data_IF_026447339881
#
_entry.id   IF_026447339881
#
_cell.length_a   1.000
_cell.length_b   1.000
_cell.length_c   1.000
_cell.angle_alpha   90.00
_cell.angle_beta   90.00
_cell.angle_gamma   90.00
#
_symmetry.space_group_name_H-M   'P 1'
#
loop_
_entity.id
_entity.type
_entity.pdbx_description
1 polymer ?
#
# COMPACT_ATOMS: atom_id res chain seq x y z
N UNK A 1 -9.02 1.03 -0.43
CA UNK A 1 -9.59 2.19 -0.35
C UNK A 1 -8.43 3.36 -1.28
N UNK A 2 -7.32 3.99 -1.14
CA UNK A 2 -6.99 5.24 -2.42
C UNK A 2 -6.97 4.55 -3.04
N UNK A 3 -6.37 3.35 -3.82
CA UNK A 3 -6.10 2.89 -5.23
C UNK A 3 -7.48 2.46 -5.63
N UNK A 4 -8.53 2.19 -5.05
CA UNK A 4 -9.90 2.37 -5.72
C UNK A 4 -10.56 3.63 -5.58
N UNK A 5 -10.78 4.64 -4.75
CA UNK A 5 -11.31 5.92 -4.88
C UNK A 5 -10.65 6.66 -6.00
N UNK A 6 -8.93 6.58 -6.76
CA UNK A 6 -8.79 7.18 -7.92
C UNK A 6 -9.00 6.37 -9.01
N UNK A 7 -9.09 5.26 -8.66
CA UNK A 7 -9.76 4.55 -10.03
C UNK A 7 -11.26 4.77 -10.43
N UNK A 8 -12.20 4.85 -9.63
CA UNK A 8 -13.47 5.16 -9.43
C UNK A 8 -12.82 6.82 -10.30
N UNK A 9 -12.39 8.02 -9.76
CA UNK A 9 -12.50 9.28 -10.25
C UNK A 9 -12.39 9.29 -11.88
N UNK A 10 -11.22 7.72 -12.66
CA UNK A 10 -10.51 7.69 -13.73
C UNK A 10 -11.98 6.80 -14.33
N UNK A 11 -12.81 5.96 -13.62
CA UNK A 11 -13.84 5.69 -14.36
C UNK A 11 -14.77 6.41 -14.47
N UNK A 12 -15.43 7.31 -13.55
CA UNK A 12 -16.28 8.42 -13.35
C UNK A 12 -16.50 9.30 -14.77
N UNK A 13 -15.29 9.40 -14.96
CA UNK A 13 -14.37 10.29 -16.53
C UNK A 13 -14.67 9.67 -17.70
N UNK A 14 -14.22 8.35 -17.75
CA UNK A 14 -14.79 7.03 -18.56
C UNK A 14 -15.95 7.35 -19.07
N UNK A 15 -17.27 7.19 -18.02
CA UNK A 15 -18.58 7.06 -18.41
C UNK A 15 -19.22 8.16 -18.29
N UNK A 16 -18.80 9.50 -18.57
CA UNK A 16 -19.07 10.80 -18.13
C UNK A 16 -20.17 10.80 -16.86
N UNK A 17 -20.11 10.62 -16.20
CA UNK A 17 -20.55 10.53 -14.88
C UNK A 17 -20.25 11.27 -13.87
N UNK A 18 -21.53 11.90 -12.64
CA UNK A 18 -21.31 12.37 -11.47
C UNK A 18 -20.83 11.64 -10.25
N UNK A 19 -19.39 11.91 -9.96
CA UNK A 19 -18.91 11.05 -8.66
C UNK A 19 -19.59 11.58 -7.41
N UNK A 20 -20.50 10.50 -6.69
CA UNK A 20 -20.41 10.78 -5.48
C UNK A 20 -19.37 10.55 -4.27
N UNK A 21 -18.70 11.45 -3.36
CA UNK A 21 -17.86 10.95 -2.36
C UNK A 21 -17.84 9.45 -2.08
N UNK A 22 -17.03 8.61 -1.81
CA UNK A 22 -17.51 7.53 -1.62
C UNK A 22 -17.51 6.67 -0.75
N UNK A 23 -18.44 6.33 0.22
CA UNK A 23 -18.64 5.85 1.46
C UNK A 23 -17.43 4.47 1.74
N UNK A 24 -16.85 4.52 2.74
CA UNK A 24 -15.85 3.73 3.49
C UNK A 24 -16.25 2.71 3.95
N UNK A 25 -15.21 1.34 3.99
CA UNK A 25 -15.89 -0.04 3.92
C UNK A 25 -16.22 -0.25 5.76
N UNK A 26 -17.10 0.05 6.79
CA UNK A 26 -16.79 -0.05 7.92
C UNK A 26 -17.68 -1.91 8.24
N UNK A 27 -17.85 -2.21 7.35
CA UNK A 27 -18.01 -4.09 7.84
C UNK A 27 -16.78 -5.01 7.46
N UNK A 28 -15.55 -4.61 7.16
CA UNK A 28 -14.43 -5.21 7.05
C UNK A 28 -14.05 -5.22 8.39
N UNK A 29 -13.33 -6.23 8.27
CA UNK A 29 -12.28 -6.98 9.41
C UNK A 29 -12.00 -5.76 10.68
N UNK A 30 -11.50 -4.52 9.94
CA UNK A 30 -10.73 -3.37 10.88
C UNK A 30 -12.01 -2.89 11.40
N UNK A 31 -13.75 -2.61 11.05
CA UNK A 31 -14.24 -2.37 11.58
C UNK A 31 -14.35 -0.70 12.15
N UNK A 32 -13.99 -0.05 11.11
CA UNK A 32 -13.70 1.53 11.52
C UNK A 32 -14.93 2.33 10.76
N UNK A 33 -15.26 3.09 11.47
CA UNK A 33 -16.45 3.86 11.77
C UNK A 33 -16.03 5.06 10.66
N UNK A 34 -15.04 5.54 10.30
CA UNK A 34 -14.63 6.79 9.47
C UNK A 34 -15.51 7.16 8.04
N UNK A 35 -15.98 8.33 7.80
CA UNK A 35 -16.28 8.70 6.94
C UNK A 35 -15.30 9.47 5.97
N UNK A 36 -15.53 9.49 4.72
CA UNK A 36 -14.76 9.87 3.58
C UNK A 36 -13.94 11.30 4.26
N UNK A 37 -14.68 11.86 5.08
CA UNK A 37 -13.98 13.50 5.23
C UNK A 37 -13.14 13.16 6.49
N UNK A 38 -13.46 12.14 7.00
CA UNK A 38 -12.87 11.91 8.55
C UNK A 38 -11.08 11.82 7.99
N UNK A 39 -11.08 10.95 6.82
CA UNK A 39 -9.43 10.43 6.67
C UNK A 39 -9.12 11.84 5.59
N UNK A 40 -9.59 11.96 4.68
CA UNK A 40 -9.54 13.09 3.77
C UNK A 40 -10.17 14.02 3.62
N UNK A 41 -9.20 15.16 3.05
CA UNK A 41 -9.89 16.49 2.86
C UNK A 41 -10.69 16.57 1.32
N UNK A 42 -11.90 16.64 2.09
CA UNK A 42 -13.21 16.58 0.95
C UNK A 42 -13.08 17.30 -0.17
N UNK A 43 -12.91 18.89 0.78
CA UNK A 43 -12.78 19.74 -0.22
C UNK A 43 -12.00 20.29 -1.07
N UNK A 44 -10.81 20.14 -0.74
CA UNK A 44 -9.59 19.81 -1.53
C UNK A 44 -9.73 18.84 -2.67
N UNK A 45 -10.18 17.54 -2.66
CA UNK A 45 -10.32 16.69 -3.47
C UNK A 45 -11.46 17.15 -4.66
N UNK A 46 -12.68 17.83 -4.15
CA UNK A 46 -13.64 18.20 -5.26
C UNK A 46 -13.39 19.12 -6.04
N UNK A 47 -12.38 20.41 -5.35
CA UNK A 47 -11.84 21.52 -5.63
C UNK A 47 -10.62 20.63 -6.96
N UNK A 48 -10.15 20.05 -6.71
CA UNK A 48 -8.59 19.70 -7.30
C UNK A 48 -9.27 18.83 -8.73
N UNK A 49 -10.17 18.42 -8.45
CA UNK A 49 -11.13 17.80 -9.75
C UNK A 49 -11.73 17.84 -10.84
N UNK A 50 -12.10 19.75 -10.46
CA UNK A 50 -13.77 20.32 -10.37
C UNK A 50 -12.90 20.67 -12.50
N UNK A 51 -12.27 20.22 -13.19
CA UNK A 51 -11.80 20.37 -14.39
C UNK A 51 -11.60 18.72 -15.29
N UNK A 52 -11.89 18.19 -14.16
CA UNK A 52 -11.58 16.78 -15.20
C UNK A 52 -13.02 16.09 -14.66
N UNK A 53 -13.38 15.81 -13.54
CA UNK A 53 -14.87 15.17 -13.75
C UNK A 53 -16.08 16.35 -12.41
N UNK A 54 -17.50 16.39 -11.99
CA UNK A 54 -18.17 16.33 -11.14
C UNK A 54 -17.91 16.02 -10.22
N UNK A 55 -17.50 16.16 -9.40
CA UNK A 55 -17.61 15.48 -7.81
C UNK A 55 -18.97 16.37 -7.14
N UNK A 56 -19.67 15.29 -6.34
CA UNK A 56 -20.65 16.20 -4.88
C UNK A 56 -20.28 14.94 -3.75
N UNK A 57 -20.79 15.43 -3.06
CA UNK A 57 -20.48 15.13 -1.57
C UNK A 57 -21.76 14.23 -1.32
N UNK A 58 -22.50 14.36 -1.49
CA UNK A 58 -24.21 13.74 -1.24
C UNK A 58 -24.69 13.53 -2.77
N UNK A 59 -25.68 12.36 -2.79
CA UNK A 59 -26.51 12.30 -3.47
C UNK A 59 -27.51 13.17 -3.54
N UNK A 60 -27.60 13.91 -4.86
CA UNK A 60 -29.14 14.96 -4.40
C UNK A 60 -30.73 14.01 -4.61
N UNK A 61 -31.39 15.26 -3.36
CA UNK A 61 -32.41 14.19 -2.96
C UNK A 61 -33.46 13.93 -4.02
N UNK A 62 -33.79 14.42 -5.12
CA UNK A 62 -34.19 14.19 -6.13
C UNK A 62 -33.91 12.68 -6.62
N UNK A 63 -32.65 12.13 -6.86
CA UNK A 63 -32.10 11.20 -6.80
C UNK A 63 -32.17 9.85 -5.99
N UNK A 64 -32.46 10.13 -4.52
CA UNK A 64 -32.79 9.15 -3.91
C UNK A 64 -33.96 8.29 -4.16
N UNK A 65 -34.59 8.48 -4.72
CA UNK A 65 -35.91 7.32 -4.82
C UNK A 65 -35.77 6.94 -6.51
N UNK A 66 -34.44 7.44 -7.28
CA UNK A 66 -34.63 7.51 -8.46
C UNK A 66 -34.11 5.84 -8.48
N UNK A 67 -33.98 5.11 -10.09
CA UNK A 67 -33.43 3.91 -10.47
C UNK A 67 -32.21 3.72 -10.45
N UNK A 68 -31.99 2.78 -9.35
CA UNK A 68 -30.38 2.51 -8.89
C UNK A 68 -29.67 0.78 -9.43
N UNK A 69 -28.91 0.57 -9.88
CA UNK A 69 -27.92 -0.55 -9.89
C UNK A 69 -26.94 -0.62 -9.26
N UNK A 70 -26.83 -1.70 -8.46
CA UNK A 70 -26.00 -2.11 -7.32
C UNK A 70 -24.87 -2.94 -8.21
N UNK A 71 -23.51 -2.51 -8.67
CA UNK A 71 -22.83 -3.63 -9.38
C UNK A 71 -21.49 -3.57 -8.51
N UNK A 72 -20.79 -5.17 -9.20
CA UNK A 72 -19.82 -5.36 -9.11
C UNK A 72 -18.89 -5.28 -9.90
N UNK A 73 -18.17 -4.20 -10.67
CA UNK A 73 -17.01 -3.77 -11.71
C UNK A 73 -16.23 -4.70 -11.72
N UNK A 74 -15.81 -5.91 -12.89
CA UNK A 74 -15.19 -6.80 -13.19
C UNK A 74 -14.03 -6.40 -13.05
N UNK A 75 -12.81 -6.92 -12.12
CA UNK A 75 -11.56 -6.65 -11.78
C UNK A 75 -10.81 -6.44 -12.84
N UNK A 76 -9.87 -5.55 -13.21
CA UNK A 76 -8.55 -5.15 -14.05
C UNK A 76 -9.42 -4.93 -15.53
N UNK A 77 -10.93 -4.20 -15.82
CA UNK A 77 -11.04 -3.97 -16.66
C UNK A 77 -10.78 -2.88 -17.82
N UNK A 78 -10.45 -3.19 -18.99
CA UNK A 78 -10.04 -1.82 -19.99
C UNK A 78 -11.67 -1.11 -20.07
N UNK A 79 -10.97 -0.23 -21.07
CA UNK A 79 -11.81 1.05 -21.38
C UNK A 79 -13.31 0.36 -22.24
N UNK A 80 -13.42 -0.52 -22.93
CA UNK A 80 -14.39 -1.02 -23.65
C UNK A 80 -15.39 -1.80 -22.42
N UNK A 81 -15.05 -2.11 -21.29
CA UNK A 81 -16.11 -2.75 -20.52
C UNK A 81 -16.53 -1.31 -19.90
N UNK A 82 -16.47 -0.57 -19.28
CA UNK A 82 -17.01 1.24 -19.47
C UNK A 82 -17.68 1.71 -20.21
N UNK A 83 -17.35 1.69 -21.33
CA UNK A 83 -17.59 2.24 -22.44
C UNK A 83 -18.96 1.92 -23.53
N UNK A 84 -19.31 0.06 -23.05
CA UNK A 84 -20.08 -0.62 -23.67
C UNK A 84 -21.19 -1.05 -22.57
N UNK A 85 -21.07 -1.93 -21.06
CA UNK A 85 -20.92 -2.66 -20.26
C UNK A 85 -21.94 -1.39 -19.34
N UNK A 86 -20.66 -0.66 -19.00
CA UNK A 86 -22.00 0.32 -17.55
C UNK A 86 -22.40 1.25 -18.08
N UNK A 87 -21.22 1.92 -18.89
CA UNK A 87 -22.16 3.25 -19.77
C UNK A 87 -23.73 2.91 -20.26
N UNK A 88 -23.82 1.57 -20.97
CA UNK A 88 -25.10 1.40 -20.90
C UNK A 88 -26.34 0.99 -20.12
N UNK A 89 -25.79 0.48 -18.61
CA UNK A 89 -26.60 1.08 -17.86
C UNK A 89 -27.22 2.51 -17.34
N UNK A 90 -27.17 3.90 -18.01
CA UNK A 90 -27.73 4.97 -18.19
C UNK A 90 -28.95 4.62 -18.63
N UNK A 91 -29.67 3.34 -19.82
CA UNK A 91 -30.62 3.45 -20.23
C UNK A 91 -31.66 3.27 -19.41
N UNK A 92 -31.58 2.91 -18.43
CA UNK A 92 -32.31 2.08 -17.24
C UNK A 92 -32.35 2.47 -15.94
N UNK A 93 -30.83 2.92 -15.87
CA UNK A 93 -30.91 3.60 -14.26
C UNK A 93 -29.97 5.14 -14.01
N UNK A 94 -30.40 5.93 -13.15
CA UNK A 94 -30.18 7.07 -13.07
C UNK A 94 -28.92 7.32 -12.01
N UNK A 95 -28.51 6.21 -11.24
CA UNK A 95 -27.69 5.90 -10.18
C UNK A 95 -27.30 4.34 -9.97
N UNK A 96 -25.59 4.68 -10.13
CA UNK A 96 -25.21 3.29 -10.29
C UNK A 96 -24.42 3.29 -9.17
N UNK A 97 -24.42 2.73 -7.89
CA UNK A 97 -23.76 2.48 -6.65
C UNK A 97 -22.24 1.00 -7.11
N UNK A 98 -21.41 1.17 -7.44
CA UNK A 98 -19.84 0.51 -7.38
C UNK A 98 -19.55 0.19 -6.15
N UNK A 99 -20.09 -1.33 -6.20
CA UNK A 99 -19.83 -2.12 -4.75
C UNK A 99 -18.43 -2.91 -4.76
N UNK A 100 -17.31 -2.52 -3.60
CA UNK A 100 -15.99 -3.38 -3.57
C UNK A 100 -15.63 -2.64 -4.98
N UNK A 101 -15.04 -1.07 -4.63
CA UNK A 101 -14.52 -0.83 -6.24
C UNK A 101 -12.60 -0.62 -5.98
N UNK A 102 -11.77 -1.71 -5.33
CA UNK A 102 -10.57 -2.16 -5.35
C UNK A 102 -10.07 -2.86 -6.59
N UNK A 103 -9.06 -2.39 -7.32
CA UNK A 103 -8.48 -3.45 -8.49
C UNK A 103 -9.47 -3.62 -9.82
N UNK A 104 -10.30 -2.50 -10.57
CA UNK A 104 -11.36 -2.93 -10.86
C UNK A 104 -11.12 -1.56 -12.16
N UNK A 105 -9.88 -1.08 -12.74
CA UNK A 105 -9.71 -0.63 -13.64
C UNK A 105 -8.30 -1.26 -14.10
N UNK A 106 -7.48 -2.01 -15.52
CA UNK A 106 -6.70 -1.82 -15.83
C UNK A 106 -5.53 -1.13 -15.49
N UNK A 107 -4.24 -1.81 -15.24
CA UNK A 107 -3.17 -1.28 -14.65
C UNK A 107 -2.46 -0.49 -16.21
N UNK A 108 -2.15 -0.67 -17.18
CA UNK A 108 -1.61 -0.84 -18.18
C UNK A 108 -2.59 -0.39 -19.39
N UNK A 109 -1.98 0.41 -20.50
CA UNK A 109 -3.27 0.16 -21.83
C UNK A 109 -3.90 1.02 -21.63
N UNK A 110 -4.63 2.29 -20.68
CA UNK A 110 -5.55 2.88 -20.78
C UNK A 110 -5.27 4.12 -21.40
N UNK A 111 -5.90 5.03 -21.88
CA UNK A 111 -5.50 6.37 -22.52
C UNK A 111 -4.38 7.24 -21.83
N UNK A 112 -3.73 7.69 -22.39
CA UNK A 112 -2.53 8.68 -21.77
C UNK A 112 -3.44 9.25 -20.42
N UNK A 113 -4.09 10.20 -21.33
CA UNK A 113 -5.26 11.49 -20.36
C UNK A 113 -6.05 11.03 -19.47
N UNK A 114 -6.48 9.58 -19.38
CA UNK A 114 -7.14 8.59 -18.46
C UNK A 114 -5.76 8.60 -17.11
N UNK A 115 -5.01 8.05 -17.92
CA UNK A 115 -3.69 7.76 -16.67
C UNK A 115 -3.03 8.77 -15.73
N UNK A 116 -3.05 9.83 -16.41
CA UNK A 116 -2.94 10.95 -16.04
C UNK A 116 -3.76 11.74 -14.80
N UNK A 117 -5.32 11.51 -15.17
CA UNK A 117 -5.98 12.20 -14.39
C UNK A 117 -5.78 10.76 -13.27
N UNK A 118 -5.79 9.49 -13.04
CA UNK A 118 -5.02 8.67 -12.34
C UNK A 118 -4.09 8.92 -11.06
N UNK A 119 -3.17 9.89 -11.90
CA UNK A 119 -1.87 10.35 -10.93
C UNK A 119 -2.77 11.35 -10.49
N UNK A 120 -2.81 12.25 -10.72
CA UNK A 120 -3.70 13.55 -9.85
C UNK A 120 -4.67 13.12 -9.30
N UNK A 121 -5.31 12.68 -9.11
CA UNK A 121 -6.15 11.70 -8.34
C UNK A 121 -5.86 11.14 -7.30
N UNK A 122 -4.29 10.18 -7.36
CA UNK A 122 -4.00 9.54 -6.26
C UNK A 122 -2.87 10.28 -5.45
N UNK A 123 -1.81 11.13 -6.38
CA UNK A 123 -0.45 12.16 -5.82
C UNK A 123 -0.87 13.46 -5.28
N UNK A 124 -1.92 14.24 -5.79
CA UNK A 124 -2.23 15.33 -5.91
C UNK A 124 -3.48 15.82 -5.18
N UNK A 125 -4.87 15.32 -5.49
CA UNK A 125 -6.52 15.51 -5.06
C UNK A 125 -6.49 14.64 -3.69
N UNK A 126 -6.47 13.20 -3.61
CA UNK A 126 -6.61 12.66 -2.53
C UNK A 126 -5.72 12.90 -1.16
N UNK A 127 -6.24 13.98 -0.49
CA UNK A 127 -4.49 14.32 0.70
C UNK A 127 -5.63 13.80 1.79
N UNK A 128 -5.00 13.50 2.94
CA UNK A 128 -5.64 13.34 4.26
C UNK A 128 -5.76 14.40 4.55
N UNK A 129 -6.84 14.67 5.22
CA UNK A 129 -7.87 15.56 6.32
C UNK A 129 -7.10 16.51 6.85
N UNK A 130 -7.18 17.91 6.82
CA UNK A 130 -5.76 18.63 7.72
C UNK A 130 -5.33 17.88 9.19
N UNK A 131 -6.12 17.76 10.35
CA UNK A 131 -6.18 17.08 11.17
C UNK A 131 -4.72 15.67 11.27
N UNK A 132 -5.04 14.77 9.94
CA UNK A 132 -4.36 13.63 9.92
C UNK A 132 -2.74 14.54 9.45
N UNK A 133 -2.85 15.14 8.65
CA UNK A 133 -1.60 16.28 8.27
C UNK A 133 -0.69 16.75 8.93
N UNK A 134 -1.63 17.10 9.54
CA UNK A 134 -0.73 18.37 11.22
C UNK A 134 -0.30 17.54 12.10
N UNK A 135 -0.99 16.18 12.17
CA UNK A 135 -0.54 14.75 12.99
C UNK A 135 0.65 14.38 12.58
N UNK A 136 0.43 14.02 11.27
CA UNK A 136 1.35 13.38 10.48
C UNK A 136 2.52 14.16 10.59
N UNK A 137 2.66 15.07 10.27
CA UNK A 137 4.09 16.27 10.44
C UNK A 137 4.53 16.48 11.59
N UNK A 138 3.50 16.40 12.64
CA UNK A 138 4.14 16.28 13.90
C UNK A 138 4.90 15.39 14.26
N UNK A 139 4.39 14.17 13.82
CA UNK A 139 5.64 12.74 14.49
C UNK A 139 6.66 12.84 13.01
N UNK A 140 6.65 13.20 11.83
CA UNK A 140 7.94 13.45 11.12
C UNK A 140 8.71 14.32 11.92
N UNK A 141 8.09 15.33 12.09
CA UNK A 141 9.11 16.31 12.80
C UNK A 141 9.94 16.09 14.08
N UNK A 142 9.52 14.84 14.85
CA UNK A 142 9.78 14.57 15.99
C UNK A 142 10.44 13.25 15.98
N UNK A 143 10.54 12.39 14.67
CA UNK A 143 10.98 11.51 14.39
C UNK A 143 12.32 12.09 13.88
N UNK A 144 12.42 13.04 12.97
CA UNK A 144 13.51 13.66 12.87
C UNK A 144 14.30 14.02 13.28
N UNK A 145 13.89 14.27 14.89
CA UNK A 145 15.28 14.72 15.77
C UNK A 145 15.91 13.71 16.19
N UNK A 146 15.94 12.76 16.07
CA UNK A 146 16.55 11.45 16.27
C UNK A 146 17.28 11.20 15.28
N UNK A 147 17.18 11.95 14.05
CA UNK A 147 18.36 12.11 12.90
C UNK A 147 17.63 11.03 11.62
N UNK A 148 18.36 11.01 10.44
CA UNK A 148 18.01 10.02 9.20
C UNK A 148 17.23 8.92 9.63
N UNK A 149 16.20 8.49 9.31
CA UNK A 149 15.14 7.54 9.90
C UNK A 149 15.01 6.54 8.56
N UNK A 150 14.66 4.88 9.25
CA UNK A 150 14.13 3.91 8.63
C UNK A 150 12.86 4.17 9.21
N UNK A 151 11.38 4.15 7.77
CA UNK A 151 10.52 3.50 8.33
C UNK A 151 10.02 2.27 7.78
N UNK A 152 9.64 1.54 9.04
CA UNK A 152 9.67 -0.12 8.50
C UNK A 152 8.55 -0.40 8.70
N UNK A 153 7.70 -0.59 7.25
CA UNK A 153 6.27 -1.43 7.70
C UNK A 153 6.51 -2.93 7.60
N UNK A 154 6.20 -3.21 9.25
CA UNK A 154 6.34 -4.53 9.99
C UNK A 154 5.25 -4.99 9.67
N UNK A 155 4.76 -6.11 8.65
CA UNK A 155 3.42 -6.67 8.44
C UNK A 155 3.28 -8.08 9.10
N UNK A 156 3.68 -7.87 10.13
CA UNK A 156 3.73 -8.89 11.59
C UNK A 156 2.84 -9.10 12.28
N UNK A 157 1.12 -8.64 11.74
CA UNK A 157 0.27 -8.76 12.43
C UNK A 157 -0.57 -9.82 12.60
N UNK A 158 -1.64 -10.22 13.59
CA UNK A 158 -2.23 -11.65 13.73
C UNK A 158 -3.28 -12.07 12.29
N UNK A 159 -3.82 -11.07 12.11
CA UNK A 159 -4.55 -11.05 11.04
C UNK A 159 -3.68 -11.50 9.67
N UNK A 160 -2.73 -10.73 9.52
CA UNK A 160 -1.91 -11.51 8.15
C UNK A 160 -1.03 -12.51 7.98
N UNK A 161 -0.67 -13.31 9.72
CA UNK A 161 0.15 -14.18 9.57
C UNK A 161 -1.02 -15.35 9.90
N UNK A 162 -2.03 -15.34 10.12
CA UNK A 162 -3.20 -16.13 9.87
C UNK A 162 -3.19 -16.10 8.67
N UNK A 163 -4.30 -14.98 7.68
CA UNK A 163 -3.83 -15.21 6.41
C UNK A 163 -2.87 -16.00 5.71
N UNK A 164 -1.99 -15.49 5.90
CA UNK A 164 -1.11 -16.39 4.83
C UNK A 164 -0.07 -18.03 5.49
N UNK A 165 -1.03 -18.27 6.62
CA UNK A 165 -0.74 -19.32 7.13
C UNK A 165 0.86 -19.64 7.94
N UNK A 166 1.51 -18.47 7.88
CA UNK A 166 2.57 -18.22 8.47
C UNK A 166 3.15 -18.23 9.86
N UNK A 167 3.92 -19.67 10.13
CA UNK A 167 3.99 -19.65 11.49
C UNK A 167 5.39 -19.99 12.29
N UNK A 168 6.06 -19.71 11.43
CA UNK A 168 7.73 -19.88 11.51
C UNK A 168 7.71 -18.76 12.88
N UNK A 169 9.07 -19.54 14.02
CA UNK A 169 9.06 -18.30 14.60
C UNK A 169 7.97 -18.53 16.07
N UNK A 170 6.86 -18.82 15.42
CA UNK A 170 5.80 -19.40 16.69
C UNK A 170 6.04 -20.20 17.24
N UNK A 171 5.04 -20.43 18.41
CA UNK A 171 4.69 -21.51 19.42
C UNK A 171 3.87 -22.10 18.46
N UNK A 172 3.42 -23.45 19.57
CA UNK A 172 2.17 -24.66 18.53
C UNK A 172 1.31 -23.62 19.00
N UNK A 173 1.08 -23.23 20.32
CA UNK A 173 -0.45 -22.27 21.01
C UNK A 173 -0.65 -21.15 20.06
N UNK A 174 0.82 -20.25 19.79
CA UNK A 174 -0.08 -19.37 18.80
C UNK A 174 0.37 -19.81 17.58
N UNK A 175 0.42 -20.89 16.75
CA UNK A 175 0.14 -21.15 15.24
C UNK A 175 -1.15 -22.11 15.15
N UNK A 176 -1.74 -22.56 16.41
CA UNK A 176 -2.69 -23.26 16.27
C UNK A 176 -3.84 -21.97 16.35
N UNK A 177 -3.71 -21.09 17.32
CA UNK A 177 -4.84 -19.84 17.29
C UNK A 177 -5.11 -19.25 16.20
N UNK A 178 -3.70 -18.89 15.10
CA UNK A 178 -3.55 -18.13 13.62
C UNK A 178 -4.89 -19.43 13.14
N UNK A 179 -5.00 -21.05 13.16
CA UNK A 179 -5.31 -21.94 12.66
C UNK A 179 -6.90 -21.08 12.44
N UNK A 180 -7.35 -21.54 13.83
CA UNK A 180 -8.18 -21.14 14.63
C UNK A 180 -8.96 -20.06 13.62
N UNK A 181 -8.27 -19.10 13.58
CA UNK A 181 -8.90 -17.80 13.09
C UNK A 181 -9.02 -18.14 11.51
N UNK A 182 -7.97 -18.17 11.07
CA UNK A 182 -7.94 -18.90 9.47
C UNK A 182 -9.06 -19.65 9.08
N UNK A 183 -9.49 -20.34 10.14
CA UNK A 183 -10.74 -21.32 9.73
C UNK A 183 -11.68 -20.99 9.54
N UNK A 184 -12.15 -19.75 11.13
CA UNK A 184 -13.44 -19.41 11.16
C UNK A 184 -13.98 -18.05 10.69
N UNK A 185 -12.92 -17.62 9.57
CA UNK A 185 -13.06 -16.35 8.76
C UNK A 185 -13.16 -17.05 7.48
N UNK A 186 -14.89 -16.71 7.34
CA UNK A 186 -15.73 -17.41 6.36
C UNK A 186 -15.16 -17.21 4.58
N UNK A 187 -14.94 -15.51 4.58
CA UNK A 187 -14.73 -14.88 3.53
C UNK A 187 -12.88 -15.44 3.11
N UNK A 188 -12.62 -15.93 3.70
CA UNK A 188 -10.95 -17.09 2.68
C UNK A 188 -11.00 -17.63 2.82
N UNK A 189 -10.88 -18.34 1.14
CA UNK A 189 -11.25 -19.24 0.62
C UNK A 189 -10.16 -20.39 0.78
N UNK A 190 -8.80 -19.98 0.75
CA UNK A 190 -7.97 -21.13 1.13
C UNK A 190 -7.31 -21.17 2.40
N UNK A 191 -7.96 -22.45 3.24
CA UNK A 191 -8.04 -22.66 4.46
C UNK A 191 -6.21 -23.61 5.03
N UNK A 192 -6.30 -24.56 4.36
CA UNK A 192 -5.27 -25.55 4.39
C UNK A 192 -4.11 -24.62 3.86
N UNK A 193 -3.02 -24.66 4.84
CA UNK A 193 -1.72 -23.98 3.86
C UNK A 193 -0.60 -24.81 4.58
N UNK A 194 0.65 -24.89 4.00
CA UNK A 194 1.89 -25.25 4.32
C UNK A 194 2.43 -24.46 4.63
N UNK A 195 3.14 -23.80 5.72
CA UNK A 195 3.64 -22.38 6.55
C UNK A 195 4.91 -23.13 5.97
N UNK A 196 5.62 -24.00 5.42
CA UNK A 196 7.14 -24.23 4.96
C UNK A 196 7.30 -23.89 4.30
N UNK A 197 6.25 -24.45 3.11
CA UNK A 197 6.03 -23.89 1.56
C UNK A 197 6.18 -22.16 1.41
N UNK A 198 5.35 -21.65 2.41
CA UNK A 198 4.82 -20.56 1.93
C UNK A 198 6.34 -19.27 2.10
N UNK A 199 6.96 -19.82 3.60
CA UNK A 199 8.21 -18.91 4.22
C UNK A 199 9.37 -19.56 2.93
N UNK A 200 9.73 -20.67 2.29
CA UNK A 200 10.56 -20.84 1.29
C UNK A 200 9.98 -20.41 0.03
N UNK A 201 8.59 -20.29 -0.17
CA UNK A 201 8.40 -19.23 -1.83
C UNK A 201 8.47 -17.87 -1.31
N UNK A 202 8.83 -17.50 -0.40
CA UNK A 202 9.09 -15.48 0.30
C UNK A 202 7.59 -15.12 0.21
N UNK A 203 6.45 -15.85 0.87
CA UNK A 203 4.96 -15.59 1.13
C UNK A 203 4.52 -15.18 2.39
N UNK A 204 6.01 -15.49 2.67
CA UNK A 204 5.64 -14.81 4.60
C UNK A 204 6.05 -13.59 4.67
N UNK A 205 5.44 -12.71 6.03
CA UNK A 205 6.14 -11.15 6.04
C UNK A 205 7.45 -11.89 7.06
N UNK A 206 8.70 -11.30 6.60
CA UNK A 206 9.67 -11.25 7.74
C UNK A 206 9.74 -11.33 9.20
N UNK A 207 10.18 -11.89 9.76
CA UNK A 207 10.10 -12.16 11.68
C UNK A 207 10.49 -10.93 11.83
N UNK A 208 10.78 -10.03 13.32
CA UNK A 208 11.55 -9.14 13.90
C UNK A 208 12.83 -9.42 14.09
N UNK A 209 12.94 -10.41 14.28
CA UNK A 209 14.72 -11.24 14.29
C UNK A 209 14.84 -11.63 12.85
N UNK A 210 14.50 -11.80 11.85
CA UNK A 210 14.97 -11.75 10.12
C UNK A 210 15.02 -9.86 9.60
N UNK A 211 14.30 -9.16 10.11
CA UNK A 211 14.12 -7.71 10.29
C UNK A 211 16.00 -8.05 10.52
N UNK A 212 15.67 -7.63 11.85
CA UNK A 212 17.20 -7.30 12.57
C UNK A 212 18.46 -7.62 11.67
N UNK A 213 18.23 -9.06 11.48
CA UNK A 213 19.32 -9.53 10.38
C UNK A 213 19.60 -9.12 9.20
N UNK A 214 18.71 -8.74 8.64
CA UNK A 214 18.14 -7.75 7.16
C UNK A 214 19.11 -6.35 7.28
N UNK A 215 18.86 -5.67 8.14
CA UNK A 215 18.80 -4.69 8.50
C UNK A 215 20.55 -4.40 8.71
N UNK A 216 21.07 -5.12 9.76
CA UNK A 216 22.93 -5.49 10.29
C UNK A 216 23.14 -5.42 8.45
N UNK A 217 22.90 -6.68 8.12
CA UNK A 217 23.53 -7.30 6.44
C UNK A 217 23.51 -6.41 5.56
N UNK A 218 22.45 -5.23 5.52
CA UNK A 218 22.87 -4.26 4.77
C UNK A 218 24.03 -3.29 5.11
N UNK A 219 24.14 -3.25 6.69
CA UNK A 219 25.17 -2.17 7.12
C UNK A 219 24.54 -1.25 7.72
N UNK A 220 23.53 -0.69 8.27
CA UNK A 220 22.61 -0.29 9.03
C UNK A 220 23.41 -0.65 10.50
N UNK A 221 24.05 0.64 11.19
CA UNK A 221 24.56 0.97 12.29
C UNK A 221 23.04 0.22 13.68
N UNK A 222 23.95 0.06 14.60
CA UNK A 222 22.57 -0.30 15.38
C UNK A 222 22.06 0.61 15.69
N UNK A 223 22.80 2.10 16.03
CA UNK A 223 22.36 3.26 16.50
C UNK A 223 21.05 3.69 15.42
N UNK A 224 20.57 3.34 13.96
CA UNK A 224 19.89 3.93 13.21
C UNK A 224 18.42 4.06 13.81
N UNK A 225 17.84 5.11 13.83
CA UNK A 225 16.67 5.11 14.01
C UNK A 225 15.69 4.72 13.16
N UNK A 226 14.89 3.52 14.05
CA UNK A 226 13.47 3.19 12.83
C UNK A 226 12.12 3.51 13.98
N UNK A 227 11.47 4.03 12.71
CA UNK A 227 10.09 4.12 12.72
C UNK A 227 9.65 2.87 12.41
N UNK A 228 8.89 1.86 13.41
CA UNK A 228 7.75 1.11 13.51
C UNK A 228 6.56 1.20 12.79
N UNK A 229 6.12 1.60 11.36
CA UNK A 229 4.80 1.77 10.75
C UNK A 229 3.94 -0.05 10.38
N UNK A 230 3.32 0.05 12.19
CA UNK A 230 2.53 -1.02 12.14
C UNK A 230 1.22 -1.24 13.26
N UNK A 231 0.45 -2.12 12.84
CA UNK A 231 -0.58 -2.85 14.09
C UNK A 231 0.00 -3.23 14.92
N UNK A 232 -0.79 -4.13 15.83
CA UNK A 232 -0.47 -4.89 16.69
C UNK A 232 0.64 -5.64 16.26
N UNK A 233 1.99 -6.01 16.62
CA UNK A 233 2.86 -7.05 16.54
C UNK A 233 2.40 -8.18 17.07
N UNK A 234 2.34 -9.66 16.59
CA UNK A 234 1.85 -10.79 17.14
C UNK A 234 2.62 -11.00 18.38
N UNK A 235 2.32 -11.40 19.21
CA UNK A 235 3.60 -11.99 20.01
C UNK A 235 4.14 -10.87 21.25
N UNK A 236 3.62 -9.71 20.89
CA UNK A 236 3.99 -8.10 21.34
C UNK A 236 5.26 -8.01 22.39
N UNK A 237 5.81 -7.99 22.87
CA UNK A 237 7.29 -7.08 23.08
C UNK A 237 7.52 -8.30 23.34
N UNK A 238 7.86 -9.60 23.35
CA UNK A 238 8.35 -10.35 23.41
C UNK A 238 8.91 -10.52 21.90
N UNK A 239 8.34 -10.66 20.85
CA UNK A 239 8.20 -10.52 19.61
C UNK A 239 9.28 -9.34 18.73
N UNK A 240 9.19 -8.39 19.31
CA UNK A 240 9.59 -6.74 18.83
C UNK A 240 10.97 -6.94 19.31
N UNK A 241 11.36 -7.32 20.65
CA UNK A 241 12.68 -7.49 21.59
C UNK A 241 14.03 -7.51 20.34
N UNK A 242 13.45 -8.98 19.60
CA UNK A 242 14.55 -9.63 18.79
C UNK A 242 14.97 -8.68 17.96
N UNK A 243 13.78 -7.68 17.22
CA UNK A 243 14.54 -6.19 16.53
C UNK A 243 15.20 -5.54 17.51
N UNK A 244 14.62 -5.10 18.82
CA UNK A 244 14.97 -3.90 19.40
C UNK A 244 16.38 -4.24 20.04
N UNK A 245 16.94 -5.53 20.28
CA UNK A 245 18.12 -5.97 20.67
C UNK A 245 19.27 -5.62 19.71
N UNK A 246 18.95 -5.48 18.14
CA UNK A 246 20.04 -4.86 17.26
C UNK A 246 19.84 -3.63 17.24
N UNK A 247 19.02 -2.66 17.36
CA UNK A 247 18.68 -1.44 17.14
C UNK A 247 17.75 -1.38 17.65
N UNK A 248 18.70 -0.37 19.15
CA UNK A 248 17.11 -0.21 20.33
C UNK A 248 16.69 1.28 20.38
N UNK A 249 16.74 2.48 19.07
CA UNK A 249 15.89 3.10 19.05
C UNK A 249 14.76 3.22 18.04
N UNK A 250 13.87 2.31 18.35
CA UNK A 250 12.60 2.00 17.62
C UNK A 250 11.59 2.95 18.42
N UNK A 251 11.27 3.93 17.53
CA UNK A 251 10.12 4.15 17.65
C UNK A 251 8.85 4.09 17.26
N UNK A 252 7.31 4.27 17.21
CA UNK A 252 6.40 4.42 16.75
C UNK A 252 5.20 5.73 17.44
N UNK A 253 3.89 5.64 16.45
CA UNK A 253 3.21 7.12 16.65
C UNK A 253 2.86 6.98 18.25
N UNK A 254 2.71 5.95 18.84
CA UNK A 254 2.69 5.90 20.47
C UNK A 254 3.54 6.09 21.22
N UNK A 255 4.79 6.28 21.02
CA UNK A 255 5.93 6.48 21.37
C UNK A 255 6.14 8.06 21.39
N UNK A 256 6.00 8.41 19.94
CA UNK A 256 6.07 9.88 19.28
C UNK A 256 5.65 10.80 20.07
N UNK A 257 3.84 10.23 20.23
CA UNK A 257 3.12 11.60 20.98
C UNK A 257 2.08 10.88 21.94
N UNK A 258 1.59 11.43 22.78
CA UNK A 258 0.77 11.96 23.82
C UNK A 258 -0.63 11.05 23.80
N UNK A 259 -0.88 10.54 24.91
CA UNK A 259 -2.00 9.61 24.60
C UNK A 259 -3.13 10.56 24.21
N UNK A 260 -3.30 11.75 24.65
CA UNK A 260 -3.76 12.84 24.25
C UNK A 260 -3.72 13.73 22.93
N UNK A 261 -2.47 13.55 22.19
CA UNK A 261 -2.68 13.79 20.92
C UNK A 261 -3.43 12.90 20.13
N UNK A 262 -3.26 11.62 20.43
CA UNK A 262 -3.65 10.19 19.97
C UNK A 262 -4.76 10.15 20.02
N UNK A 263 -5.83 10.29 20.97
CA UNK A 263 -6.76 10.15 21.30
C UNK A 263 -7.84 10.22 20.14
N UNK A 264 -7.46 11.31 19.29
CA UNK A 264 -8.55 11.46 18.41
C UNK A 264 -8.75 10.70 17.02
N UNK A 265 -7.81 9.67 17.40
CA UNK A 265 -7.23 9.10 15.97
C UNK A 265 -7.03 7.62 16.71
N UNK A 266 -7.44 6.90 17.85
CA UNK A 266 -6.97 5.37 18.20
C UNK A 266 -7.98 5.23 17.98
N UNK A 267 -9.61 5.06 17.43
CA UNK A 267 -10.02 4.37 17.66
C UNK A 267 -10.97 3.94 15.68
N UNK A 268 -9.64 5.11 14.67
CA UNK A 268 -9.66 5.01 13.79
C UNK A 268 -8.80 4.23 13.07
N UNK A 269 -8.68 2.85 12.58
CA UNK A 269 -7.68 1.89 12.08
C UNK A 269 -7.05 2.74 10.58
N UNK A 270 -7.77 3.17 9.87
CA UNK A 270 -7.29 4.08 8.92
C UNK A 270 -6.80 5.21 9.27
N UNK A 271 -7.72 5.76 10.01
CA UNK A 271 -6.80 7.40 10.59
C UNK A 271 -5.34 6.95 11.31
N UNK A 272 -4.97 6.00 11.90
CA UNK A 272 -3.78 5.44 12.45
C UNK A 272 -3.22 5.23 11.35
N UNK A 273 -3.29 4.12 10.10
CA UNK A 273 -2.68 4.12 9.18
C UNK A 273 -2.53 4.86 8.25
N UNK A 274 -3.37 6.01 8.04
CA UNK A 274 -2.97 7.38 7.46
C UNK A 274 -1.25 8.07 8.47
N UNK A 275 -1.72 8.09 9.19
CA UNK A 275 -0.09 8.67 10.28
C UNK A 275 1.06 7.57 9.74
N UNK A 276 1.21 6.23 10.32
CA UNK A 276 1.63 5.69 9.70
C UNK A 276 2.19 5.78 8.15
N UNK A 277 1.38 6.45 7.01
CA UNK A 277 0.93 6.40 5.56
C UNK A 277 2.47 7.92 5.33
N UNK A 278 2.77 8.72 6.13
CA UNK A 278 2.50 10.22 6.14
C UNK A 278 4.04 9.92 6.85
N UNK A 279 4.35 9.40 7.89
CA UNK A 279 5.75 8.82 8.42
C UNK A 279 6.72 8.18 7.26
N UNK A 280 5.90 6.65 7.12
CA UNK A 280 6.42 6.20 5.80
C UNK A 280 7.24 7.05 4.44
N UNK A 281 6.18 7.99 4.35
CA UNK A 281 6.26 8.56 2.83
C UNK A 281 7.51 9.08 3.27
N UNK A 282 7.81 10.42 4.46
CA UNK A 282 8.67 11.15 4.73
C UNK A 282 10.08 10.80 4.97
N UNK A 283 9.89 9.35 5.29
CA UNK A 283 11.26 8.42 6.13
C UNK A 283 12.69 8.71 4.25
N UNK A 284 13.61 8.42 4.97
CA UNK A 284 15.26 8.56 4.01
C UNK A 284 14.84 7.41 3.93
N UNK A 285 14.42 6.38 4.05
CA UNK A 285 14.50 4.92 3.71
C UNK A 285 13.00 4.17 3.94
N UNK A 286 12.46 3.49 3.33
CA UNK A 286 11.37 2.72 3.63
C UNK A 286 11.18 1.83 3.35
N UNK A 287 11.39 0.64 3.70
CA UNK A 287 11.24 -1.12 4.17
C UNK A 287 10.05 -1.94 4.57
N UNK A 288 9.30 -1.89 3.51
CA UNK A 288 7.97 -3.14 3.79
C UNK A 288 8.84 -4.72 3.98
N UNK A 289 8.22 -4.99 4.86
CA UNK A 289 8.54 -6.67 5.27
C UNK A 289 7.54 -7.33 4.86
N UNK A 290 6.21 -7.12 4.01
CA UNK A 290 5.65 -7.76 3.52
C UNK A 290 4.76 -6.80 2.37
N UNK A 291 4.48 -7.84 1.54
CA UNK A 291 4.01 -7.06 0.18
C UNK A 291 2.77 -6.69 0.14
N UNK A 292 1.75 -5.52 0.12
CA UNK A 292 0.64 -5.49 0.71
C UNK A 292 -0.01 -4.17 0.34
N UNK A 293 -1.05 -3.76 0.29
CA UNK A 293 -1.57 -2.21 -0.05
C UNK A 293 -0.83 -1.08 0.29
N UNK A 294 -0.61 -1.04 1.78
CA UNK A 294 0.55 -0.44 2.24
C UNK A 294 1.33 0.32 2.01
N UNK A 295 2.64 -1.06 1.72
CA UNK A 295 3.15 -1.24 1.08
C UNK A 295 3.56 -0.77 -0.37
N UNK A 296 2.74 -0.94 -1.22
CA UNK A 296 2.68 -0.56 -2.65
C UNK A 296 2.37 0.93 -2.64
N UNK A 297 1.27 1.25 -2.28
CA UNK A 297 0.85 2.53 -1.88
C UNK A 297 1.79 3.68 -1.70
N UNK A 298 2.72 3.41 -0.28
CA UNK A 298 4.23 4.20 0.41
C UNK A 298 5.10 3.90 -0.72
N UNK A 299 5.33 2.87 -1.13
CA UNK A 299 6.52 2.53 -2.66
C UNK A 299 6.13 3.36 -3.75
N UNK A 300 4.48 3.62 -4.28
CA UNK A 300 4.27 4.02 -5.51
C UNK A 300 4.33 5.79 -5.09
N UNK A 301 4.26 6.49 -4.31
CA UNK A 301 3.89 7.79 -4.06
C UNK A 301 5.75 8.16 -3.83
N UNK A 302 6.83 7.83 -2.93
CA UNK A 302 7.51 7.80 -2.60
C UNK A 302 8.72 7.97 -4.20
N UNK A 303 8.08 6.61 -5.21
CA UNK A 303 8.20 7.01 -6.25
C UNK A 303 7.43 8.18 -7.12
N UNK A 304 6.76 8.22 -7.01
CA UNK A 304 6.12 9.73 -7.45
C UNK A 304 6.92 10.94 -6.63
N UNK A 305 7.42 11.36 -5.40
CA UNK A 305 8.01 12.23 -5.20
C UNK A 305 9.51 12.16 -5.40
N UNK A 306 9.84 11.62 -6.58
CA UNK A 306 11.41 11.74 -7.05
C UNK A 306 12.62 10.78 -6.84
N UNK A 307 11.70 9.41 -6.66
CA UNK A 307 12.45 8.04 -6.54
C UNK A 307 13.10 8.05 -5.12
N UNK A 308 12.45 8.59 -4.03
CA UNK A 308 12.91 7.97 -2.90
C UNK A 308 13.42 6.97 -2.40
N UNK A 309 14.05 6.55 -1.29
CA UNK A 309 14.92 5.10 -1.24
C UNK A 309 13.99 4.32 -0.70
N UNK A 310 13.49 3.44 -1.36
CA UNK A 310 12.79 2.20 -0.92
C UNK A 310 13.49 0.78 -1.16
N UNK A 311 13.77 -0.07 0.17
CA UNK A 311 14.46 -1.21 -0.42
C UNK A 311 13.15 -2.32 -0.47
N UNK A 312 13.26 -3.18 -1.35
CA UNK A 312 12.31 -3.82 -1.21
C UNK A 312 12.50 -5.13 -1.41
N UNK A 313 12.20 -6.09 0.27
CA UNK A 313 13.21 -7.10 0.57
C UNK A 313 12.87 -8.41 -0.69
N UNK A 314 13.97 -9.36 -1.06
CA UNK A 314 13.80 -11.06 -1.65
C UNK A 314 13.89 -11.45 -0.57
N UNK A 315 12.04 -11.68 0.17
CA UNK A 315 12.22 -12.50 0.94
C UNK A 315 12.15 -14.06 0.68
N UNK A 316 12.50 -14.58 -0.84
CA UNK A 316 12.53 -15.70 -0.71
C UNK A 316 14.06 -16.25 -0.71
N UNK A 317 14.90 -15.28 -1.18
CA UNK A 317 16.18 -15.10 -0.85
C UNK A 317 16.96 -14.83 0.21
N UNK A 318 15.86 -14.14 1.36
CA UNK A 318 16.56 -14.13 3.03
C UNK A 318 16.48 -14.69 3.54
N UNK A 319 15.04 -15.40 3.37
CA UNK A 319 14.83 -16.75 4.30
C UNK A 319 15.72 -17.62 3.91
N UNK A 320 16.33 -17.75 2.69
CA UNK A 320 16.97 -19.32 2.60
C UNK A 320 18.90 -18.74 3.42
N UNK A 321 18.87 -17.42 3.35
CA UNK A 321 20.45 -16.99 3.31
C UNK A 321 19.97 -17.31 5.23
N UNK A 322 19.24 -16.95 6.18
CA UNK A 322 18.67 -17.01 7.38
C UNK A 322 18.68 -18.65 7.83
N UNK A 323 18.24 -19.38 7.08
CA UNK A 323 18.10 -20.52 7.58
C UNK A 323 19.62 -21.27 7.17
N UNK A 324 20.34 -20.81 6.89
CA UNK A 324 21.63 -21.25 6.55
C UNK A 324 22.28 -20.61 7.75
N UNK A 325 22.02 -19.16 8.13
CA UNK A 325 22.38 -18.65 9.09
C UNK A 325 22.16 -19.54 10.28
N UNK A 326 20.38 -19.99 10.66
CA UNK A 326 19.76 -20.69 11.62
C UNK A 326 20.38 -21.96 12.16
N UNK A 327 20.99 -22.78 10.86
CA UNK A 327 21.73 -24.12 10.96
C UNK A 327 23.50 -24.38 10.58
N UNK A 328 24.20 -22.83 11.05
CA UNK A 328 25.28 -22.89 11.43
C UNK A 328 26.25 -22.81 10.05
N UNK A 329 25.23 -22.96 8.95
CA UNK A 329 26.52 -22.85 7.64
C UNK A 329 26.61 -21.88 6.61
N UNK A 330 26.34 -20.67 7.42
CA UNK A 330 26.59 -19.43 7.02
C UNK A 330 26.68 -18.51 8.28
N UNK A 331 27.95 -17.95 8.46
CA UNK A 331 28.11 -16.95 9.88
C UNK A 331 27.29 -15.34 9.78
N UNK A 332 26.96 -14.90 10.10
CA UNK A 332 26.55 -13.35 10.08
C UNK A 332 28.23 -13.05 10.20
N UNK A 333 27.91 -11.82 8.77
CA UNK A 333 29.13 -11.20 8.62
C UNK A 333 29.48 -10.58 7.60
N UNK A 334 30.55 -10.26 6.51
CA UNK A 334 30.72 -9.86 5.92
C UNK A 334 30.60 -10.57 4.61
N UNK A 335 30.29 -12.17 4.30
CA UNK A 335 30.00 -12.84 3.62
C UNK A 335 28.18 -12.98 3.12
N UNK A 336 27.70 -12.82 4.15
CA UNK A 336 25.97 -12.57 4.35
C UNK A 336 25.27 -10.86 4.10
N UNK A 337 26.53 -9.70 4.34
CA UNK A 337 25.97 -8.86 3.98
C UNK A 337 26.43 -8.43 2.76
N UNK A 338 27.47 -9.53 1.60
CA UNK A 338 28.12 -9.22 0.57
C UNK A 338 26.37 -9.74 -0.23
N UNK A 339 25.73 -10.88 0.10
CA UNK A 339 25.38 -11.79 -0.62
C UNK A 339 23.79 -10.84 -1.09
N UNK A 340 23.34 -10.44 0.33
CA UNK A 340 22.02 -9.64 0.97
C UNK A 340 22.51 -8.25 -0.19
N UNK A 341 23.08 -7.50 0.31
CA UNK A 341 23.39 -6.31 -0.92
C UNK A 341 23.36 -6.66 -2.27
N UNK A 342 24.35 -7.55 -2.93
CA UNK A 342 23.47 -7.74 -4.14
C UNK A 342 22.45 -8.12 -4.73
N UNK A 343 22.10 -8.87 -4.37
CA UNK A 343 20.21 -9.57 -4.01
C UNK A 343 20.15 -7.77 -4.05
N UNK A 344 19.68 -7.01 -3.42
CA UNK A 344 18.98 -5.63 -3.12
C UNK A 344 19.35 -4.77 -3.94
N UNK A 345 20.64 -4.81 -4.61
CA UNK A 345 21.07 -3.65 -5.72
C UNK A 345 19.75 -2.83 -6.47
N UNK A 346 19.34 -4.01 -7.13
CA UNK A 346 18.28 -3.29 -7.79
C UNK A 346 16.87 -3.05 -7.47
N UNK A 347 16.88 -3.53 -6.00
CA UNK A 347 15.40 -3.10 -5.44
C UNK A 347 15.57 -1.92 -4.38
N UNK A 348 16.06 -0.78 -4.70
CA UNK A 348 16.26 0.33 -4.17
C UNK A 348 15.44 0.99 -4.15
N UNK A 349 14.03 1.62 -5.04
CA UNK A 349 13.28 2.55 -5.72
C UNK A 349 13.15 3.08 -7.18
N UNK A 350 14.74 2.48 -7.45
CA UNK A 350 15.56 3.33 -8.56
C UNK A 350 14.07 3.23 -9.47
N UNK A 351 13.87 4.68 -10.25
CA UNK A 351 13.14 5.07 -11.65
C UNK A 351 13.10 3.21 -12.47
N UNK A 352 11.94 3.18 -12.72
CA UNK A 352 11.65 1.90 -14.00
C UNK A 352 10.52 1.72 -14.67
N UNK A 353 10.18 1.23 -15.56
CA UNK A 353 8.81 1.25 -16.36
C UNK A 353 8.40 0.17 -15.35
N UNK A 354 7.55 0.52 -15.58
CA UNK A 354 6.09 -0.44 -14.84
C UNK A 354 6.11 -1.74 -15.79
N UNK A 355 6.15 -3.09 -15.02
CA UNK A 355 5.99 -3.96 -15.85
C UNK A 355 5.11 -4.67 -16.11
N UNK A 356 4.77 -5.37 -17.30
CA UNK A 356 3.84 -5.75 -17.95
C UNK A 356 3.36 -7.23 -17.28
N UNK A 357 2.37 -7.68 -17.94
CA UNK A 357 1.73 -9.05 -17.40
C UNK A 357 3.19 -10.34 -17.30
N UNK A 358 3.32 -11.33 -16.19
CA UNK A 358 4.27 -12.56 -16.37
C UNK A 358 4.47 -12.95 -17.39
N UNK A 359 5.27 -13.21 -17.88
CA UNK A 359 5.00 -13.94 -19.04
C UNK A 359 4.80 -15.63 -19.04
N UNK A 360 4.06 -16.18 -20.08
CA UNK A 360 2.94 -17.25 -19.91
C UNK A 360 1.65 -16.87 -19.18
N UNK A 361 1.14 -16.09 -18.85
CA UNK A 361 0.28 -15.99 -17.82
C UNK A 361 -1.02 -15.54 -19.62
N UNK A 362 -1.98 -15.76 -19.19
CA UNK A 362 -3.14 -16.13 -20.20
C UNK A 362 -4.46 -15.79 -19.85
N UNK A 363 -5.04 -14.72 -20.89
CA UNK A 363 -6.92 -14.43 -20.41
C UNK A 363 -6.86 -13.13 -19.51
N UNK A 364 -7.68 -13.72 -18.32
CA UNK A 364 -7.81 -12.50 -17.10
C UNK A 364 -6.53 -12.69 -16.47
N UNK A 365 -6.01 -13.69 -16.25
CA UNK A 365 -4.37 -13.88 -15.72
C UNK A 365 -3.31 -13.25 -16.06
N UNK A 366 -3.44 -12.37 -17.05
CA UNK A 366 -2.32 -11.36 -17.88
C UNK A 366 -2.81 -10.07 -16.33
N UNK A 367 -3.35 -9.43 -16.41
CA UNK A 367 -3.92 -8.43 -15.81
C UNK A 367 -3.42 -8.23 -14.14
N UNK A 368 -3.59 -9.77 -13.84
CA UNK A 368 -3.51 -9.91 -12.62
C UNK A 368 -2.34 -9.55 -11.90
N UNK A 369 -1.11 -10.49 -13.20
CA UNK A 369 0.16 -10.70 -12.74
C UNK A 369 0.83 -9.33 -12.90
N UNK A 370 0.41 -7.89 -13.88
CA UNK A 370 0.83 -7.04 -13.83
C UNK A 370 1.38 -6.05 -12.83
N UNK A 371 2.44 -5.39 -13.03
CA UNK A 371 2.91 -4.61 -11.67
C UNK A 371 1.47 -3.60 -11.55
N UNK A 372 1.39 -3.22 -10.32
CA UNK A 372 0.07 -2.27 -10.03
C UNK A 372 0.52 -0.44 -10.37
N UNK A 373 -0.64 0.02 -10.68
CA UNK A 373 -0.55 1.33 -11.33
C UNK A 373 0.10 2.23 -10.29
N UNK A 374 -0.49 1.99 -9.19
CA UNK A 374 -0.26 2.85 -7.70
C UNK A 374 1.27 2.35 -7.26
N UNK A 375 1.53 1.56 -7.56
CA UNK A 375 2.92 0.68 -6.92
C UNK A 375 3.93 1.64 -7.77
N UNK A 376 3.76 1.26 -8.78
CA UNK A 376 4.62 2.67 -9.93
C UNK A 376 4.57 2.88 -11.02
N UNK A 377 4.28 4.33 -10.61
CA UNK A 377 3.32 5.12 -11.83
C UNK A 377 4.44 5.81 -12.89
N UNK A 378 5.38 5.21 -12.92
CA UNK A 378 5.98 5.55 -14.17
C UNK A 378 5.05 4.51 -15.71
N UNK A 379 5.11 4.96 -16.47
CA UNK A 379 5.56 6.45 -17.32
C UNK A 379 4.75 7.54 -16.89
N UNK A 380 3.47 7.05 -16.82
CA UNK A 380 2.17 7.91 -17.02
C UNK A 380 2.74 9.36 -16.33
N UNK A 381 2.25 9.47 -14.60
CA UNK A 381 2.78 10.46 -13.51
C UNK A 381 3.62 10.85 -13.34
N UNK A 382 4.83 10.95 -14.02
CA UNK A 382 6.30 11.41 -13.88
C UNK A 382 6.65 11.82 -15.25
N UNK A 383 6.94 13.01 -15.54
CA UNK A 383 7.12 13.71 -16.50
C UNK A 383 8.55 12.77 -16.82
N UNK A 384 8.47 12.73 -18.48
CA UNK A 384 9.70 12.26 -18.97
C UNK A 384 10.39 13.04 -19.36
N UNK A 385 11.68 13.51 -18.50
CA UNK A 385 12.71 14.22 -18.54
C UNK A 385 13.00 14.05 -20.47
N UNK A 386 11.94 14.83 -21.16
CA UNK A 386 12.81 14.24 -22.75
C UNK A 386 14.17 14.72 -22.63
N UNK A 387 15.23 13.79 -23.71
CA UNK A 387 15.74 14.42 -24.37
C UNK A 387 14.71 15.32 -25.13
N UNK A 388 15.43 16.93 -24.69
CA UNK A 388 14.93 17.78 -25.89
C UNK A 388 15.87 17.76 -27.11
N UNK A 389 15.42 16.70 -27.89
CA UNK A 389 15.27 16.86 -29.15
C UNK A 389 15.18 18.16 -29.67
N UNK A 390 16.01 18.99 -29.92
CA UNK A 390 15.49 20.59 -30.14
C UNK A 390 15.50 20.64 -31.65
N UNK A 391 13.87 20.29 -31.75
CA UNK A 391 13.45 20.66 -33.12
C UNK A 391 12.41 21.96 -32.77
N UNK A 392 12.92 22.90 -32.34
CA UNK A 392 12.59 24.21 -32.48
C UNK A 392 12.04 24.55 -33.73
N UNK A 393 10.52 24.07 -33.95
CA UNK A 393 9.84 24.00 -35.17
C UNK A 393 8.89 25.44 -34.95
N UNK A 394 9.35 26.59 -35.10
CA UNK A 394 8.61 28.02 -34.80
C UNK A 394 7.67 27.82 -35.92
N UNK A 395 6.18 28.43 -35.81
CA UNK A 395 5.37 28.50 -36.31
C UNK A 395 4.50 30.43 -36.67
N UNK A 396 5.40 31.34 -37.92
CA UNK A 396 5.32 32.61 -37.92
C UNK A 396 3.50 32.51 -38.45
#
# INVERSE_FOLDING_TARGET
>A
MRAGICDMVAVARIINATLVTPELDKRSFWLDSSNFADVFDEDHFINSLANDIKVIKELPEELVTAPRAVKHFRSWSGLEYYQNEIASLWANYQVIRAAKSDSRLANNNLPPDIQKLRCRACYEALRFSPSIEAMGKLLVERMRKFGHYIALHLRYEKDMLAFSGCSHGLSLEEADELTMIRQNTTHWKVKDINATEQRTKGYCPLTPKEVGLFLSALGYPSDTPIYVAAGEIYGGESRIAELRSRFPLLMNKEKLASQEELEPFINHASQMAALDYIVSVESDVFIPTYSGNMARAVAGHRRYLGHRKTISPDRKALVHLFDKVEQGSLKEGKKLSYRIIEIHRRRQGSPRKRKGPISGTKGMDRFRSEEAFYENPLPDCLCQKGLLVANASVIK
#
